data_IF_548625204251
#
_entry.id   IF_548625204251
#
_cell.length_a   1.000
_cell.length_b   1.000
_cell.length_c   1.000
_cell.angle_alpha   90.00
_cell.angle_beta   90.00
_cell.angle_gamma   90.00
#
_symmetry.space_group_name_H-M   'P 1'
#
loop_
_entity.id
_entity.type
_entity.pdbx_description
1 polymer ?
#
# COMPACT_ATOMS: atom_id res chain seq x y z
N UNK A 1 -26.78 27.64 -54.81
CA UNK A 1 -27.41 27.23 -56.22
C UNK A 1 -25.88 27.37 -57.08
N UNK A 2 -25.38 26.24 -57.74
CA UNK A 2 -24.71 26.38 -58.70
C UNK A 2 -23.05 27.15 -58.77
N UNK A 3 -21.78 26.55 -58.57
CA UNK A 3 -21.50 25.60 -59.47
C UNK A 3 -21.15 27.51 -60.70
N UNK A 4 -20.28 27.70 -61.31
CA UNK A 4 -18.95 26.70 -62.06
C UNK A 4 -17.97 27.77 -62.62
N UNK A 5 -17.02 26.70 -62.33
CA UNK A 5 -15.48 26.79 -63.01
C UNK A 5 -15.65 27.01 -64.39
N UNK A 6 -14.67 27.89 -64.54
CA UNK A 6 -13.58 28.19 -66.58
C UNK A 6 -13.07 29.13 -66.34
N UNK A 7 -11.25 28.85 -66.33
CA UNK A 7 -10.44 28.07 -67.45
C UNK A 7 -10.76 29.46 -68.77
N UNK A 8 -9.45 30.36 -69.25
CA UNK A 8 -8.73 29.92 -70.36
C UNK A 8 -7.69 30.57 -70.40
N UNK A 9 -6.44 29.58 -70.92
CA UNK A 9 -5.21 29.91 -71.34
C UNK A 9 -5.17 31.20 -71.80
N UNK A 10 -3.71 31.62 -71.42
CA UNK A 10 -2.57 31.67 -72.71
C UNK A 10 -1.92 33.03 -72.67
N UNK A 11 -0.58 32.44 -73.32
CA UNK A 11 0.93 33.15 -73.51
C UNK A 11 1.43 33.61 -72.75
N UNK A 12 2.76 33.98 -73.06
CA UNK A 12 3.85 33.14 -73.81
C UNK A 12 5.42 33.90 -73.82
N UNK A 13 6.80 33.81 -73.57
CA UNK A 13 7.61 34.07 -74.01
C UNK A 13 8.37 35.39 -72.99
N UNK A 14 9.86 35.51 -72.91
CA UNK A 14 11.06 34.91 -71.90
C UNK A 14 11.70 35.99 -71.44
N UNK A 15 12.91 35.40 -70.85
CA UNK A 15 14.24 36.52 -70.43
C UNK A 15 14.68 37.86 -69.86
N UNK A 16 15.58 37.74 -69.05
CA UNK A 16 16.85 38.07 -68.39
C UNK A 16 17.17 39.34 -68.51
N UNK A 17 17.75 40.05 -67.53
CA UNK A 17 19.26 40.49 -66.94
C UNK A 17 19.08 41.20 -66.07
N UNK A 18 19.93 41.11 -64.98
CA UNK A 18 20.81 42.08 -63.83
C UNK A 18 20.57 43.60 -64.44
N UNK A 19 20.75 44.01 -63.09
CA UNK A 19 21.93 44.28 -61.81
C UNK A 19 21.33 45.36 -61.20
N UNK A 20 21.86 44.70 -59.64
CA UNK A 20 22.13 45.70 -58.57
C UNK A 20 22.09 45.13 -56.99
N UNK A 21 23.62 45.10 -56.57
CA UNK A 21 23.78 45.15 -55.50
C UNK A 21 23.58 45.81 -53.71
N UNK A 22 23.08 45.81 -53.23
CA UNK A 22 23.13 46.30 -51.61
C UNK A 22 23.30 45.35 -50.90
N UNK A 23 24.87 45.28 -50.11
CA UNK A 23 24.94 44.27 -48.71
C UNK A 23 24.10 44.48 -47.46
N UNK A 24 23.64 43.85 -46.91
CA UNK A 24 23.27 43.07 -45.87
C UNK A 24 24.15 42.64 -44.73
N UNK A 25 24.68 43.15 -44.10
CA UNK A 25 25.19 42.26 -43.12
C UNK A 25 24.38 41.76 -41.72
N UNK A 26 24.38 40.26 -42.00
CA UNK A 26 23.27 39.58 -41.30
C UNK A 26 24.26 39.13 -40.30
N UNK A 27 24.48 40.02 -39.04
CA UNK A 27 24.68 39.35 -37.74
C UNK A 27 24.37 38.13 -37.48
N UNK A 28 25.34 37.21 -37.48
CA UNK A 28 24.82 35.82 -37.49
C UNK A 28 24.97 35.90 -35.51
N UNK A 29 23.82 35.55 -34.58
CA UNK A 29 23.66 35.07 -33.31
C UNK A 29 24.45 33.81 -34.00
N UNK A 30 24.93 32.70 -32.72
CA UNK A 30 25.29 31.95 -32.97
C UNK A 30 24.02 31.17 -31.71
N UNK A 31 22.96 29.84 -32.50
CA UNK A 31 22.17 29.23 -31.83
C UNK A 31 22.99 28.83 -30.71
N UNK A 32 22.08 28.76 -29.55
CA UNK A 32 22.18 28.22 -27.91
C UNK A 32 21.84 26.67 -27.98
N UNK A 33 22.93 25.54 -28.31
CA UNK A 33 21.97 24.18 -28.37
C UNK A 33 20.73 24.17 -26.71
N UNK A 34 19.98 23.72 -26.70
CA UNK A 34 18.94 23.70 -26.32
C UNK A 34 19.25 22.13 -25.82
N UNK A 35 19.94 21.83 -24.27
CA UNK A 35 20.31 20.96 -24.10
C UNK A 35 19.11 20.34 -23.45
N UNK A 36 18.93 19.14 -24.00
CA UNK A 36 17.05 18.37 -23.62
C UNK A 36 17.57 17.66 -22.79
N UNK A 37 17.10 18.47 -21.34
CA UNK A 37 17.20 17.51 -19.98
C UNK A 37 16.16 16.26 -19.86
N UNK A 38 17.05 14.85 -20.35
CA UNK A 38 16.18 13.77 -20.50
C UNK A 38 15.62 13.21 -19.10
N UNK A 39 14.39 12.67 -18.90
CA UNK A 39 13.56 12.69 -17.82
C UNK A 39 14.69 11.58 -16.99
N UNK A 40 15.09 11.70 -16.04
CA UNK A 40 15.62 10.47 -15.16
C UNK A 40 14.61 10.20 -14.76
N UNK A 41 14.55 8.67 -15.05
CA UNK A 41 13.24 7.47 -14.38
C UNK A 41 13.49 7.16 -13.11
N UNK A 42 12.79 7.19 -12.14
CA UNK A 42 13.56 6.81 -10.90
C UNK A 42 14.46 5.70 -10.85
N UNK A 43 15.67 5.54 -9.91
CA UNK A 43 16.13 4.71 -10.07
C UNK A 43 15.12 3.19 -9.02
N UNK A 44 15.24 2.10 -9.44
CA UNK A 44 14.09 0.86 -8.58
C UNK A 44 14.85 1.09 -6.91
N UNK A 45 14.35 0.42 -6.52
CA UNK A 45 14.69 -0.21 -4.53
C UNK A 45 15.66 -0.64 -4.88
N UNK A 46 16.95 -0.22 -4.30
CA UNK A 46 18.14 -1.29 -4.15
C UNK A 46 17.80 -2.03 -3.08
N UNK A 47 16.76 -2.15 -2.40
CA UNK A 47 16.71 -3.11 -0.96
C UNK A 47 15.35 -4.01 -1.07
N UNK A 48 15.77 -4.95 -1.28
CA UNK A 48 14.60 -6.69 -0.72
C UNK A 48 14.32 -6.54 0.65
N UNK A 49 13.34 -6.68 0.91
CA UNK A 49 13.04 -7.10 2.69
C UNK A 49 12.69 -8.48 2.73
N UNK A 50 12.97 -9.07 3.43
CA UNK A 50 12.91 -10.50 3.86
C UNK A 50 11.79 -10.08 4.97
N UNK A 51 10.38 -10.72 4.07
CA UNK A 51 8.90 -10.35 4.72
C UNK A 51 9.02 -11.73 5.32
N UNK A 52 9.55 -12.85 4.75
CA UNK A 52 9.48 -14.32 5.36
C UNK A 52 8.49 -14.56 6.90
N UNK A 53 7.50 -15.14 6.59
CA UNK A 53 6.84 -15.43 7.75
C UNK A 53 7.13 -17.02 8.39
N UNK A 54 8.17 -16.56 9.32
CA UNK A 54 8.29 -17.52 10.57
C UNK A 54 7.54 -17.86 11.52
N UNK A 55 7.03 -18.93 11.55
CA UNK A 55 6.38 -19.19 12.84
C UNK A 55 7.01 -19.49 13.97
N UNK A 56 6.33 -18.81 15.26
CA UNK A 56 7.32 -19.06 16.86
C UNK A 56 7.21 -20.22 16.67
N UNK A 57 8.13 -21.19 17.92
CA UNK A 57 8.34 -22.30 18.01
C UNK A 57 7.47 -22.39 19.56
N UNK A 58 6.90 -21.36 20.47
CA UNK A 58 6.54 -21.81 21.25
C UNK A 58 5.39 -21.93 21.96
N UNK A 59 4.63 -22.41 22.83
CA UNK A 59 3.72 -22.33 23.23
C UNK A 59 2.09 -21.99 21.79
N UNK A 60 1.38 -23.04 21.66
CA UNK A 60 0.20 -22.36 21.45
C UNK A 60 -1.48 -22.14 21.83
N UNK A 61 -1.64 -20.96 22.36
CA UNK A 61 -2.54 -20.37 23.26
C UNK A 61 -4.07 -20.12 22.48
N UNK A 62 -4.82 -21.05 22.43
CA UNK A 62 -6.03 -21.22 21.94
C UNK A 62 -6.72 -20.42 22.73
N UNK A 63 -7.65 -19.64 22.16
CA UNK A 63 -8.43 -18.37 22.57
C UNK A 63 -9.78 -18.60 21.56
N UNK A 64 -11.07 -19.83 22.02
CA UNK A 64 -12.41 -19.95 21.79
C UNK A 64 -13.00 -18.56 21.39
N UNK A 65 -14.00 -18.60 20.22
CA UNK A 65 -15.28 -17.89 20.71
C UNK A 65 -16.01 -17.63 21.99
N UNK A 66 -15.68 -16.23 22.74
CA UNK A 66 -16.52 -15.97 24.09
C UNK A 66 -14.83 -16.04 24.80
N UNK A 67 -13.66 -16.82 24.61
CA UNK A 67 -13.06 -17.07 24.96
C UNK A 67 -12.20 -15.49 25.49
N UNK A 68 -11.50 -15.53 26.39
CA UNK A 68 -10.59 -14.32 26.93
C UNK A 68 -8.67 -14.32 26.61
N UNK A 69 -9.29 -13.39 26.01
CA UNK A 69 -8.06 -12.17 24.32
C UNK A 69 -6.87 -11.85 25.41
N UNK A 70 -7.37 -11.15 26.46
CA UNK A 70 -6.53 -10.14 27.51
C UNK A 70 -6.26 -11.32 28.50
N UNK A 71 -6.43 -12.21 28.68
CA UNK A 71 -6.12 -13.07 29.52
C UNK A 71 -4.72 -13.86 28.65
N UNK A 72 -5.08 -14.13 27.36
CA UNK A 72 -3.87 -14.79 26.61
C UNK A 72 -2.73 -14.20 26.37
N UNK A 73 -3.33 -12.51 25.98
CA UNK A 73 -2.20 -11.48 25.81
C UNK A 73 -1.12 -11.66 27.26
N UNK A 74 -2.05 -11.59 28.22
CA UNK A 74 -1.15 -11.21 29.37
C UNK A 74 -0.09 -12.83 29.87
N UNK A 75 -0.83 -13.56 29.48
CA UNK A 75 0.03 -15.23 29.83
C UNK A 75 1.37 -15.44 28.30
N UNK A 76 1.01 -14.75 27.45
CA UNK A 76 1.86 -15.25 25.93
C UNK A 76 3.18 -14.77 26.73
N UNK A 77 4.40 -15.66 26.01
CA UNK A 77 5.95 -15.31 26.01
C UNK A 77 6.44 -15.24 24.86
N UNK A 78 7.52 -14.55 24.55
CA UNK A 78 7.98 -14.11 23.37
C UNK A 78 8.20 -15.41 22.73
N UNK A 79 7.98 -15.69 21.26
CA UNK A 79 8.02 -17.45 20.89
C UNK A 79 6.51 -18.34 21.02
N UNK A 80 5.50 -17.55 21.47
CA UNK A 80 4.28 -18.18 21.89
C UNK A 80 3.41 -17.56 20.06
N UNK A 81 2.33 -18.21 20.12
CA UNK A 81 1.50 -18.24 19.69
C UNK A 81 0.13 -18.04 20.02
N UNK A 82 -0.68 -16.65 19.91
CA UNK A 82 -2.18 -16.64 20.28
C UNK A 82 -3.31 -17.21 19.03
N UNK A 83 -3.83 -17.98 19.23
CA UNK A 83 -4.54 -18.37 17.98
C UNK A 83 -6.56 -17.92 18.46
N UNK A 84 -6.77 -17.32 17.76
CA UNK A 84 -8.50 -16.83 18.18
C UNK A 84 -9.34 -17.50 17.08
N UNK A 85 -9.97 -18.17 17.68
CA UNK A 85 -10.91 -18.83 16.80
C UNK A 85 -11.03 -17.81 15.56
N UNK A 86 -11.53 -18.71 14.42
CA UNK A 86 -11.42 -18.21 12.89
C UNK A 86 -13.35 -17.85 13.24
N UNK A 87 -13.85 -16.75 12.26
CA UNK A 87 -15.55 -16.70 12.61
C UNK A 87 -15.70 -15.83 13.56
N UNK A 88 -15.10 -15.85 14.81
CA UNK A 88 -15.54 -15.60 15.68
C UNK A 88 -15.03 -13.69 15.93
N UNK A 89 -16.10 -13.01 17.28
CA UNK A 89 -16.09 -11.53 17.59
C UNK A 89 -15.46 -11.71 18.73
N UNK A 90 -14.07 -10.53 18.87
CA UNK A 90 -14.07 -10.30 20.25
C UNK A 90 -14.05 -8.64 20.30
N UNK A 91 -14.58 -8.38 21.70
CA UNK A 91 -14.93 -6.66 21.56
C UNK A 91 -13.84 -6.09 22.79
N UNK A 92 -12.86 -5.27 21.68
CA UNK A 92 -11.95 -4.67 22.90
C UNK A 92 -12.34 -4.04 23.90
N UNK A 93 -11.23 -2.47 24.81
CA UNK A 93 -10.16 -2.86 24.49
C UNK A 93 -9.70 -3.79 24.63
N UNK A 94 -8.25 -3.89 23.97
CA UNK A 94 -7.41 -5.26 24.37
C UNK A 94 -6.24 -4.52 24.71
N UNK A 95 -5.18 -4.57 26.08
CA UNK A 95 -4.06 -3.79 25.57
C UNK A 95 -2.65 -4.77 25.42
N UNK A 96 -1.69 -4.40 25.17
CA UNK A 96 -0.20 -5.26 24.96
C UNK A 96 0.57 -4.38 25.83
N UNK A 97 0.66 -5.22 26.69
CA UNK A 97 1.77 -5.79 28.24
C UNK A 97 2.94 -5.52 27.16
N UNK A 98 3.64 -4.81 28.07
CA UNK A 98 5.36 -5.07 27.73
C UNK A 98 5.85 -6.19 28.30
N UNK A 99 6.62 -7.00 27.37
CA UNK A 99 7.63 -7.93 27.52
C UNK A 99 8.86 -8.16 27.30
N UNK A 100 9.29 -9.17 28.19
CA UNK A 100 11.05 -8.97 28.05
C UNK A 100 11.80 -9.90 27.23
N UNK A 101 12.65 -9.64 26.69
CA UNK A 101 13.46 -10.49 25.29
C UNK A 101 12.69 -9.91 23.86
N UNK A 102 13.20 -10.29 22.95
CA UNK A 102 13.00 -10.02 21.86
C UNK A 102 12.67 -11.10 20.64
N UNK A 103 11.74 -11.93 21.49
CA UNK A 103 11.08 -12.63 20.48
C UNK A 103 9.86 -12.26 20.02
N UNK A 104 9.01 -12.47 19.37
CA UNK A 104 7.67 -12.03 18.37
C UNK A 104 6.42 -12.87 19.53
N UNK A 105 5.40 -12.22 19.54
CA UNK A 105 4.03 -12.94 19.93
C UNK A 105 3.34 -13.00 19.01
N UNK A 106 2.80 -14.10 18.21
CA UNK A 106 1.63 -13.93 17.11
C UNK A 106 0.47 -14.03 17.49
N UNK A 107 -0.47 -12.76 16.88
CA UNK A 107 -1.88 -13.52 17.29
C UNK A 107 -2.57 -14.02 16.03
N UNK A 108 -2.81 -14.80 16.09
CA UNK A 108 -3.55 -15.14 14.80
C UNK A 108 -4.89 -15.95 14.48
N UNK A 109 -5.66 -15.97 13.36
CA UNK A 109 -6.67 -16.57 13.05
C UNK A 109 -6.33 -18.35 13.19
N UNK A 110 -7.16 -19.23 13.80
CA UNK A 110 -7.31 -20.58 13.85
C UNK A 110 -7.18 -21.26 12.75
N UNK A 111 -7.63 -20.42 11.59
CA UNK A 111 -7.62 -20.64 10.07
C UNK A 111 -6.40 -20.05 8.94
N UNK A 112 -5.40 -19.48 9.89
CA UNK A 112 -4.31 -19.19 8.66
C UNK A 112 -3.92 -20.14 7.57
N UNK A 113 -3.70 -20.90 7.68
CA UNK A 113 -3.24 -22.15 6.70
C UNK A 113 -4.57 -22.01 5.52
N UNK A 114 -5.62 -21.55 5.52
CA UNK A 114 -7.41 -21.47 4.53
C UNK A 114 -6.53 -20.10 3.98
N UNK A 115 -6.24 -18.95 4.27
CA UNK A 115 -6.05 -17.70 3.98
C UNK A 115 -5.03 -17.68 2.78
N UNK A 116 -5.16 -16.89 1.96
CA UNK A 116 -3.95 -16.60 0.76
C UNK A 116 -2.64 -16.66 1.64
N UNK A 117 -2.15 -17.62 0.36
CA UNK A 117 -0.41 -17.50 1.13
C UNK A 117 0.46 -16.11 0.74
N UNK A 118 1.86 -15.84 1.67
CA UNK A 118 2.13 -14.56 1.12
C UNK A 118 2.71 -14.19 -0.59
N UNK A 119 2.27 -12.88 -0.59
CA UNK A 119 2.69 -12.14 -1.66
C UNK A 119 0.66 -12.18 -2.36
N UNK A 120 -0.26 -13.12 -1.62
CA UNK A 120 -1.59 -12.99 -2.07
C UNK A 120 -2.49 -12.26 -1.42
N UNK A 121 -3.47 -11.46 -2.09
CA UNK A 121 -4.07 -10.60 -1.75
C UNK A 121 -5.61 -11.58 -0.78
N UNK A 122 -6.25 -10.56 0.09
CA UNK A 122 -7.29 -11.46 0.68
C UNK A 122 -8.30 -10.56 -0.09
N UNK A 123 -9.59 -11.84 0.08
CA UNK A 123 -10.96 -10.78 -0.63
C UNK A 123 -12.07 -10.74 0.33
N UNK A 124 -12.77 -10.08 -0.03
CA UNK A 124 -14.15 -10.53 1.21
C UNK A 124 -14.76 -11.61 1.22
N UNK A 125 -14.62 -12.70 0.98
CA UNK A 125 -15.24 -13.51 0.35
C UNK A 125 -14.32 -15.10 1.96
N UNK A 126 -13.13 -14.07 2.02
CA UNK A 126 -12.33 -15.39 2.85
C UNK A 126 -12.72 -14.27 4.33
N UNK A 127 -13.53 -13.39 4.55
CA UNK A 127 -13.65 -12.89 6.12
C UNK A 127 -14.00 -13.42 7.13
N UNK A 128 -14.84 -14.87 6.80
CA UNK A 128 -15.45 -16.16 7.62
C UNK A 128 -14.26 -16.61 8.45
N UNK A 129 -13.02 -16.44 7.70
CA UNK A 129 -11.48 -17.66 7.98
C UNK A 129 -10.90 -16.76 8.88
N UNK A 130 -11.38 -15.50 9.39
CA UNK A 130 -10.60 -14.19 9.94
C UNK A 130 -11.49 -13.91 11.13
N UNK A 131 -10.68 -14.00 12.97
CA UNK A 131 -11.54 -13.27 13.76
C UNK A 131 -11.34 -12.41 13.42
N UNK A 132 -12.79 -11.30 14.09
CA UNK A 132 -13.15 -9.72 13.96
C UNK A 132 -12.85 -9.37 15.81
N UNK A 133 -11.72 -8.53 15.24
CA UNK A 133 -11.53 -7.70 16.79
C UNK A 133 -12.80 -6.50 16.80
N UNK A 134 -12.92 -5.99 17.11
CA UNK A 134 -14.26 -4.88 17.41
C UNK A 134 -14.06 -4.07 18.36
N UNK A 135 -13.88 -2.68 17.79
CA UNK A 135 -13.25 -1.07 18.54
C UNK A 135 -14.80 -0.69 19.29
N UNK A 136 -14.82 -0.56 20.32
CA UNK A 136 -16.48 -0.23 20.93
C UNK A 136 -16.41 1.33 21.53
N UNK A 137 -16.28 2.14 20.10
CA UNK A 137 -16.22 3.07 20.47
C UNK A 137 -14.37 4.13 21.07
N UNK A 138 -13.77 2.99 21.46
CA UNK A 138 -11.90 3.64 21.97
C UNK A 138 -11.43 2.30 20.76
N UNK A 139 -10.10 2.39 20.52
CA UNK A 139 -9.45 1.44 19.88
C UNK A 139 -9.64 0.08 20.52
N UNK A 140 -9.50 -0.85 19.65
CA UNK A 140 -9.67 -2.47 19.68
C UNK A 140 -8.55 -3.26 20.41
N UNK A 141 -7.21 -2.12 20.39
CA UNK A 141 -5.92 -2.49 20.28
C UNK A 141 -5.19 -1.42 21.00
N UNK A 142 -4.57 -1.74 21.95
CA UNK A 142 -4.07 -0.37 22.53
C UNK A 142 -2.80 -0.96 23.07
N UNK A 143 -1.93 -0.36 23.07
CA UNK A 143 -0.19 -0.54 23.72
C UNK A 143 -0.43 -0.03 25.11
N UNK A 144 0.47 -0.66 26.13
CA UNK A 144 1.33 -0.35 27.10
C UNK A 144 2.94 0.50 27.13
N UNK A 145 3.35 1.35 27.31
CA UNK A 145 4.80 1.96 27.54
C UNK A 145 6.03 0.38 27.18
N UNK A 146 6.80 0.24 26.76
CA UNK A 146 7.34 -0.98 26.42
C UNK A 146 6.74 -2.30 25.63
N UNK A 147 5.24 -1.99 25.32
CA UNK A 147 4.93 -2.86 24.09
C UNK A 147 5.29 -3.20 23.30
N UNK A 148 5.86 -4.34 22.58
CA UNK A 148 6.66 -4.50 21.65
C UNK A 148 6.66 -5.96 20.81
N UNK A 149 7.37 -6.05 20.03
CA UNK A 149 6.96 -7.63 19.21
C UNK A 149 5.73 -8.38 18.81
N UNK A 150 4.54 -8.20 19.20
CA UNK A 150 3.30 -8.53 18.64
C UNK A 150 2.95 -8.31 17.33
N UNK A 151 3.04 -9.28 16.50
CA UNK A 151 2.38 -9.53 14.96
C UNK A 151 1.46 -10.45 15.04
N UNK A 152 0.38 -9.28 14.57
CA UNK A 152 -0.98 -9.83 14.15
C UNK A 152 -1.63 -10.23 12.89
N UNK A 153 -2.01 -11.70 12.41
CA UNK A 153 -1.58 -12.12 10.94
C UNK A 153 -3.09 -12.95 10.94
N UNK A 154 -3.77 -12.44 9.65
CA UNK A 154 -5.13 -13.27 9.36
C UNK A 154 -6.46 -12.69 10.53
N UNK A 155 -6.16 -11.68 11.01
CA UNK A 155 -7.12 -10.69 11.89
C UNK A 155 -8.12 -9.62 11.06
N UNK A 156 -9.51 -9.45 11.55
CA UNK A 156 -10.15 -8.69 10.70
C UNK A 156 -10.37 -7.57 12.11
N UNK A 157 -9.77 -6.38 12.20
CA UNK A 157 -9.96 -4.96 12.83
C UNK A 157 -11.12 -4.26 12.29
N UNK A 158 -12.33 -3.76 13.19
CA UNK A 158 -13.44 -3.22 12.72
C UNK A 158 -13.91 -2.34 13.48
N UNK A 159 -14.66 -0.84 13.42
CA UNK A 159 -15.16 -0.29 14.91
C UNK A 159 -17.15 -2.03 15.19
N UNK A 160 -17.05 -1.44 16.02
CA UNK A 160 -18.40 -2.00 16.39
C UNK A 160 -19.36 -1.26 15.97
N UNK A 161 -20.23 -1.83 14.73
CA UNK A 161 -21.89 -1.31 14.43
C UNK A 161 -22.05 -0.45 15.42
N UNK A 162 -22.25 0.65 14.28
CA UNK A 162 -23.04 1.80 14.83
C UNK A 162 -22.08 2.77 15.52
N UNK A 163 -20.76 2.59 16.16
CA UNK A 163 -19.59 3.52 16.68
C UNK A 163 -19.00 4.03 15.39
N UNK A 164 -18.40 5.26 16.18
CA UNK A 164 -17.24 6.04 15.78
C UNK A 164 -16.28 5.92 16.51
N UNK A 165 -14.98 5.64 15.87
CA UNK A 165 -13.76 5.55 16.60
C UNK A 165 -12.60 6.01 15.86
N UNK A 166 -11.80 6.71 16.34
CA UNK A 166 -10.84 7.05 15.68
C UNK A 166 -9.78 6.75 15.26
N UNK A 167 -9.26 6.17 16.02
CA UNK A 167 -8.19 4.83 16.14
C UNK A 167 -8.31 3.75 16.24
N UNK A 168 -8.73 2.55 15.21
CA UNK A 168 -8.96 1.25 15.69
C UNK A 168 -7.61 0.91 16.54
N UNK A 169 -6.44 1.31 16.25
CA UNK A 169 -5.35 0.60 17.34
C UNK A 169 -4.33 1.94 17.59
N UNK A 170 -4.19 1.75 18.75
CA UNK A 170 -3.42 3.11 19.55
C UNK A 170 -2.05 2.37 19.92
N UNK A 171 -0.77 2.66 19.27
CA UNK A 171 0.57 2.73 20.01
C UNK A 171 1.12 3.97 21.06
#
# INVERSE_FOLDING_TARGET
>A
MRIVMRSYHSHGVPGFMWIAAAAAISALLPARPAAQAQPVLPAQPHVFLDTTYTPPTGQIIAVPAGGDVQAALNSANPGDTITLAAGATYAGPFTLPAKSGSGWIYVESSALSSLPAPGNRASPTQAGLMPKVLAPGSPAIQTISGAHHFRFVGIEFAPTPGTFVENVVKI
#
